data_IF_442615674317
#
_entry.id   IF_442615674317
#
_cell.length_a   1.000
_cell.length_b   1.000
_cell.length_c   1.000
_cell.angle_alpha   90.00
_cell.angle_beta   90.00
_cell.angle_gamma   90.00
#
_symmetry.space_group_name_H-M   'P 1'
#
loop_
_entity.id
_entity.type
_entity.pdbx_description
1 polymer ?
#
# COMPACT_ATOMS: atom_id res chain seq x y z
N UNK A 1 14.26 -39.31 -11.54
CA UNK A 1 14.61 -37.87 -10.78
C UNK A 1 13.16 -37.57 -10.25
N UNK A 2 13.06 -37.36 -9.28
CA UNK A 2 11.74 -37.09 -8.78
C UNK A 2 11.50 -35.36 -8.81
N UNK A 3 10.60 -34.75 -9.60
CA UNK A 3 10.07 -32.94 -9.07
C UNK A 3 10.04 -32.52 -7.67
N UNK A 4 10.36 -31.73 -7.61
CA UNK A 4 10.69 -31.10 -6.09
C UNK A 4 9.26 -30.31 -5.14
N UNK A 5 7.84 -30.35 -6.01
CA UNK A 5 6.92 -29.59 -6.30
C UNK A 5 5.74 -30.51 -5.05
N UNK A 6 5.85 -31.39 -4.42
CA UNK A 6 5.34 -32.27 -3.58
C UNK A 6 5.73 -31.90 -2.07
N UNK A 7 6.36 -31.75 -1.85
CA UNK A 7 6.73 -31.45 -0.33
C UNK A 7 6.22 -30.42 0.69
N UNK A 8 4.66 -30.36 0.52
CA UNK A 8 3.91 -29.26 1.23
C UNK A 8 2.78 -29.97 1.98
N UNK A 9 2.45 -31.50 1.92
CA UNK A 9 1.84 -32.27 2.59
C UNK A 9 2.26 -33.43 3.31
N UNK A 10 3.02 -33.41 4.28
CA UNK A 10 3.30 -34.72 5.44
C UNK A 10 3.11 -33.63 6.92
N UNK A 11 2.50 -34.01 7.60
CA UNK A 11 2.00 -33.94 8.57
C UNK A 11 2.84 -35.16 9.38
N UNK A 12 3.56 -34.99 10.51
CA UNK A 12 4.70 -36.46 11.09
C UNK A 12 3.46 -37.51 11.03
N UNK A 13 3.13 -38.52 10.46
CA UNK A 13 2.83 -39.81 10.56
C UNK A 13 3.53 -40.43 11.59
N UNK A 14 3.03 -40.15 13.24
CA UNK A 14 3.56 -41.09 14.05
C UNK A 14 3.41 -42.72 14.02
N UNK A 15 4.72 -43.60 13.75
CA UNK A 15 4.31 -45.23 13.64
C UNK A 15 4.04 -45.54 15.15
N UNK A 16 2.40 -46.27 14.87
CA UNK A 16 2.65 -47.44 15.73
C UNK A 16 2.45 -47.80 17.36
N UNK A 17 1.19 -47.82 17.85
CA UNK A 17 0.61 -48.98 18.68
C UNK A 17 -0.59 -48.87 19.48
N UNK A 18 -1.86 -49.74 18.58
CA UNK A 18 -3.21 -49.88 19.61
C UNK A 18 -4.18 -48.70 19.86
N UNK A 19 -5.44 -49.32 19.83
CA UNK A 19 -6.42 -48.05 20.27
C UNK A 19 -6.52 -48.50 21.70
N UNK A 20 -6.46 -47.85 22.43
CA UNK A 20 -7.25 -47.45 23.90
C UNK A 20 -7.67 -46.16 24.33
N UNK A 21 -8.72 -45.59 24.55
CA UNK A 21 -9.80 -44.82 25.28
C UNK A 21 -8.75 -43.61 25.60
N UNK A 22 -8.75 -42.74 25.11
CA UNK A 22 -7.55 -41.75 25.25
C UNK A 22 -9.01 -40.76 25.03
N UNK A 23 -9.64 -40.15 25.38
CA UNK A 23 -10.73 -38.53 25.49
C UNK A 23 -9.50 -37.92 24.67
N UNK A 24 -10.00 -36.79 23.68
CA UNK A 24 -9.23 -35.66 23.84
C UNK A 24 -9.09 -34.77 25.08
N UNK A 25 -7.78 -35.17 25.62
CA UNK A 25 -7.47 -34.11 26.59
C UNK A 25 -7.76 -32.83 25.90
N UNK A 26 -9.05 -31.74 27.22
CA UNK A 26 -9.01 -30.56 26.72
C UNK A 26 -7.25 -29.76 26.97
N UNK A 27 -6.87 -29.65 25.97
CA UNK A 27 -5.79 -28.81 25.74
C UNK A 27 -5.83 -27.46 25.79
N UNK A 28 -6.63 -26.87 26.92
CA UNK A 28 -6.94 -25.30 26.74
C UNK A 28 -5.77 -24.42 27.52
N UNK A 29 -5.16 -24.67 26.07
CA UNK A 29 -3.93 -23.74 26.10
C UNK A 29 -4.41 -22.73 25.52
N UNK A 30 -4.95 -21.24 25.82
CA UNK A 30 -5.35 -20.36 24.85
C UNK A 30 -4.63 -20.28 23.44
N UNK A 31 -5.41 -19.99 22.27
CA UNK A 31 -4.72 -20.24 21.09
C UNK A 31 -4.04 -18.85 21.13
N UNK A 32 -2.84 -18.32 21.58
CA UNK A 32 -2.15 -17.14 21.36
C UNK A 32 -1.48 -16.87 19.68
N UNK A 33 -1.82 -15.73 19.57
CA UNK A 33 -0.66 -15.17 18.17
C UNK A 33 0.23 -14.95 18.44
N UNK A 34 0.93 -15.18 18.01
CA UNK A 34 2.92 -14.92 17.71
C UNK A 34 2.50 -13.49 17.08
N UNK A 35 3.84 -12.97 18.22
CA UNK A 35 3.15 -11.37 17.64
C UNK A 35 4.13 -11.13 16.19
N UNK A 36 4.91 -11.78 15.61
CA UNK A 36 5.55 -12.23 14.39
C UNK A 36 4.42 -12.29 13.31
N UNK A 37 3.09 -12.58 14.25
CA UNK A 37 1.93 -12.84 12.69
C UNK A 37 1.32 -11.51 12.81
N UNK A 38 0.46 -11.03 13.83
CA UNK A 38 0.22 -10.02 14.49
C UNK A 38 1.11 -8.87 13.91
N UNK A 39 2.59 -8.73 13.86
CA UNK A 39 3.06 -7.32 13.17
C UNK A 39 2.91 -7.73 11.87
N UNK A 40 3.12 -8.80 10.99
CA UNK A 40 3.50 -9.29 9.64
C UNK A 40 1.85 -8.83 8.99
N UNK A 41 0.70 -8.97 9.77
CA UNK A 41 -0.74 -8.54 9.25
C UNK A 41 -0.78 -7.10 9.32
N UNK A 42 -0.47 -6.20 10.26
CA UNK A 42 0.10 -5.01 10.09
C UNK A 42 0.58 -4.32 9.33
N UNK A 43 1.66 -4.62 9.08
CA UNK A 43 2.76 -4.21 7.98
C UNK A 43 2.32 -4.06 6.67
N UNK A 44 1.05 -5.89 6.36
CA UNK A 44 0.55 -5.46 5.21
C UNK A 44 -0.34 -4.71 4.48
N UNK A 45 -1.08 -4.46 5.81
CA UNK A 45 -2.48 -3.56 5.55
C UNK A 45 -1.77 -2.29 5.79
N UNK A 46 -0.91 -1.91 6.47
CA UNK A 46 -0.23 -0.64 5.96
C UNK A 46 0.07 -0.23 4.84
N UNK A 47 1.32 -1.30 3.95
CA UNK A 47 1.68 -1.06 2.84
C UNK A 47 0.53 -1.46 1.95
N UNK A 48 -1.00 -2.14 2.08
CA UNK A 48 -1.65 -1.79 1.30
C UNK A 48 -2.18 -0.61 1.16
N UNK A 49 -2.34 0.58 2.26
CA UNK A 49 -3.06 1.46 2.24
C UNK A 49 -2.49 2.59 1.91
N UNK A 50 -0.93 2.33 1.59
CA UNK A 50 -0.02 3.51 1.16
C UNK A 50 0.29 3.22 -0.27
N UNK A 51 -0.22 1.77 -0.59
CA UNK A 51 -0.36 1.43 -2.19
C UNK A 51 -2.25 2.12 -2.42
N UNK A 52 -2.94 2.23 -1.70
CA UNK A 52 -4.36 2.50 -2.10
C UNK A 52 -3.99 4.07 -2.01
N UNK A 53 -3.46 4.83 -1.44
CA UNK A 53 -2.99 6.68 -1.28
C UNK A 53 -2.29 6.55 -2.96
N UNK A 54 -1.30 6.25 -3.01
CA UNK A 54 -0.96 6.38 -4.26
C UNK A 54 -1.68 6.24 -5.63
N UNK A 55 -2.70 5.08 -5.07
CA UNK A 55 -3.57 4.68 -6.43
C UNK A 55 -4.68 5.81 -6.64
N UNK A 56 -5.17 6.66 -5.41
CA UNK A 56 -6.05 7.46 -5.90
C UNK A 56 -5.29 8.65 -5.92
N UNK A 57 -4.14 8.96 -5.39
CA UNK A 57 -4.04 10.41 -5.56
C UNK A 57 -3.28 10.36 -7.25
N UNK A 58 -2.76 9.06 -8.32
CA UNK A 58 -2.97 9.12 -9.20
C UNK A 58 -3.81 9.41 -10.31
N UNK A 59 -5.27 8.51 -9.85
CA UNK A 59 -6.34 8.49 -10.41
C UNK A 59 -6.91 9.70 -10.51
N UNK A 60 -6.68 11.06 -9.12
CA UNK A 60 -7.04 12.33 -8.89
C UNK A 60 -6.36 13.01 -10.00
N UNK A 61 -4.95 13.06 -10.40
CA UNK A 61 -4.60 13.75 -11.68
C UNK A 61 -4.86 13.28 -12.81
N UNK A 62 -4.79 11.93 -13.02
CA UNK A 62 -5.23 11.18 -14.24
C UNK A 62 -6.64 12.07 -14.63
N UNK A 63 -7.68 12.33 -13.34
CA UNK A 63 -9.00 12.95 -13.58
C UNK A 63 -9.16 14.26 -14.17
N UNK A 64 -7.81 14.92 -13.25
CA UNK A 64 -7.46 16.24 -13.41
C UNK A 64 -7.52 17.06 -14.76
N UNK A 65 -6.22 16.24 -15.16
CA UNK A 65 -5.71 16.97 -16.76
C UNK A 65 -6.44 15.79 -17.80
N UNK A 66 -6.71 14.64 -17.30
CA UNK A 66 -7.44 13.77 -18.71
C UNK A 66 -6.54 13.13 -18.84
N UNK A 67 -6.97 11.31 -19.13
CA UNK A 67 -5.92 10.10 -19.18
C UNK A 67 -5.15 10.38 -20.92
N UNK A 68 -6.21 10.83 -21.72
CA UNK A 68 -5.25 10.89 -23.32
C UNK A 68 -4.62 12.60 -23.08
N UNK A 69 -4.64 12.89 -22.76
CA UNK A 69 -3.86 14.30 -22.58
C UNK A 69 -2.56 14.14 -21.85
N UNK A 70 -2.48 12.94 -20.54
CA UNK A 70 -1.53 12.85 -19.99
C UNK A 70 -0.64 12.04 -21.02
N UNK A 71 -0.73 10.99 -21.23
CA UNK A 71 -0.14 10.13 -22.01
C UNK A 71 0.25 10.87 -23.50
N UNK A 72 -0.04 12.07 -23.87
CA UNK A 72 0.17 12.91 -25.23
C UNK A 72 1.07 14.11 -24.72
N UNK A 73 0.54 14.54 -23.88
CA UNK A 73 0.92 15.88 -23.46
C UNK A 73 2.59 16.38 -23.96
N UNK A 74 2.17 17.26 -24.72
CA UNK A 74 3.50 18.47 -25.51
C UNK A 74 3.78 17.48 -26.50
N UNK A 75 2.68 16.40 -26.89
CA UNK A 75 2.59 15.72 -28.37
C UNK A 75 1.22 16.04 -28.89
N UNK A 76 1.11 16.10 -30.31
CA UNK A 76 0.00 15.90 -31.13
C UNK A 76 -0.66 16.60 -30.69
N UNK A 77 -0.72 18.05 -30.75
CA UNK A 77 -1.10 19.44 -30.62
C UNK A 77 -1.89 19.45 -29.24
N UNK A 78 -1.51 18.62 -28.30
CA UNK A 78 -2.48 18.50 -26.53
C UNK A 78 -0.34 19.44 -26.36
N UNK A 79 -1.42 20.62 -24.76
CA UNK A 79 -0.60 21.22 -24.12
C UNK A 79 0.54 20.61 -23.77
N UNK A 80 1.82 21.31 -23.56
CA UNK A 80 3.03 20.49 -22.64
C UNK A 80 2.43 20.63 -21.09
N UNK A 81 3.36 19.82 -20.57
CA UNK A 81 3.16 19.84 -18.85
C UNK A 81 3.12 21.16 -18.43
N UNK A 82 2.36 21.50 -17.40
CA UNK A 82 2.43 22.88 -16.73
C UNK A 82 3.45 22.69 -15.94
N UNK A 83 4.20 23.77 -14.86
CA UNK A 83 5.12 23.96 -13.58
C UNK A 83 4.61 23.23 -12.39
N UNK A 84 3.12 22.57 -12.61
CA UNK A 84 2.54 21.77 -11.59
C UNK A 84 2.83 20.17 -12.00
N UNK A 85 2.72 19.99 -13.05
CA UNK A 85 2.24 18.85 -13.38
C UNK A 85 3.80 17.55 -13.54
N UNK A 86 3.94 17.30 -11.86
CA UNK A 86 5.30 17.01 -11.93
C UNK A 86 5.26 16.38 -10.62
N UNK A 87 5.71 14.98 -10.23
CA UNK A 87 5.83 14.42 -8.88
C UNK A 87 5.31 12.73 -8.94
N UNK A 88 4.94 12.04 -7.51
CA UNK A 88 4.80 10.82 -7.78
C UNK A 88 3.28 10.38 -8.72
N UNK A 89 2.18 11.05 -8.13
CA UNK A 89 0.90 10.63 -8.48
C UNK A 89 0.94 11.09 -9.84
N UNK A 90 1.29 12.58 -10.43
CA UNK A 90 1.54 12.50 -11.90
C UNK A 90 1.91 11.22 -12.44
N UNK A 91 3.23 10.65 -12.13
CA UNK A 91 4.17 9.68 -12.86
C UNK A 91 3.30 8.29 -12.94
N UNK A 92 2.99 8.04 -11.70
CA UNK A 92 1.87 6.86 -11.51
C UNK A 92 0.71 6.89 -12.42
N UNK A 93 -0.18 8.29 -12.39
CA UNK A 93 -1.03 8.54 -13.62
C UNK A 93 -0.51 8.86 -14.66
N UNK A 94 0.45 9.13 -15.42
CA UNK A 94 0.85 8.62 -16.44
C UNK A 94 0.68 7.11 -16.96
N UNK A 95 1.88 6.00 -16.03
CA UNK A 95 1.34 4.56 -16.68
C UNK A 95 -0.09 4.03 -16.15
N UNK A 96 -0.60 4.64 -15.38
CA UNK A 96 -2.22 4.24 -15.96
C UNK A 96 -2.69 4.31 -17.09
N UNK A 97 -2.80 6.14 -17.29
CA UNK A 97 -3.06 6.63 -18.61
C UNK A 97 -2.57 5.96 -19.88
N UNK A 98 -1.18 5.61 -19.86
CA UNK A 98 -1.10 5.00 -20.68
C UNK A 98 -1.79 3.21 -21.04
N UNK A 99 -1.59 2.38 -19.87
CA UNK A 99 -2.01 1.05 -19.69
C UNK A 99 -3.59 1.30 -20.12
N UNK A 100 -4.40 2.56 -19.74
CA UNK A 100 -5.60 2.47 -20.49
C UNK A 100 -5.70 2.58 -21.85
N UNK A 101 -4.99 3.31 -22.45
CA UNK A 101 -4.58 3.42 -24.13
C UNK A 101 -4.56 2.48 -24.58
N UNK A 102 -3.44 1.76 -24.19
CA UNK A 102 -2.78 0.24 -24.85
C UNK A 102 -4.28 -0.75 -24.36
N UNK A 103 -4.75 -1.07 -23.50
CA UNK A 103 -5.95 -1.47 -23.53
C UNK A 103 -7.10 -1.26 -24.48
N UNK A 104 -7.57 0.05 -24.26
CA UNK A 104 -8.06 0.90 -25.41
C UNK A 104 -8.26 0.54 -26.95
N UNK A 105 -6.67 0.67 -26.79
CA UNK A 105 -6.05 0.35 -28.22
C UNK A 105 -6.12 -1.07 -28.81
N UNK A 106 -5.97 -1.91 -28.09
CA UNK A 106 -6.27 -3.39 -28.27
C UNK A 106 -7.25 -4.38 -28.18
N UNK A 107 -7.79 -3.78 -27.59
CA UNK A 107 -9.42 -4.06 -27.32
C UNK A 107 -10.93 -3.70 -28.13
N UNK A 108 -10.62 -2.04 -27.73
CA UNK A 108 -11.78 -1.38 -28.37
C UNK A 108 -11.82 -1.00 -29.57
N UNK A 109 -10.54 -0.73 -30.15
CA UNK A 109 -10.58 -0.27 -32.03
C UNK A 109 -10.48 -1.75 -32.55
N UNK A 110 -9.92 -3.12 -32.25
CA UNK A 110 -10.10 -3.93 -32.92
C UNK A 110 -11.78 -4.23 -33.38
N UNK A 111 -12.12 -4.51 -32.04
CA UNK A 111 -13.41 -5.18 -31.99
C UNK A 111 -14.97 -4.18 -31.77
N UNK A 112 -14.20 -2.86 -31.59
CA UNK A 112 -15.17 -1.78 -32.23
C UNK A 112 -15.67 -0.78 -32.90
N UNK A 113 -14.39 -0.88 -33.81
CA UNK A 113 -14.16 0.20 -34.97
C UNK A 113 -15.06 0.48 -35.90
N UNK A 114 -15.74 -0.71 -36.35
CA UNK A 114 -16.70 -0.74 -37.04
C UNK A 114 -18.29 -0.09 -36.34
N UNK A 115 -18.62 0.32 -34.94
CA UNK A 115 -19.33 0.59 -34.41
C UNK A 115 -19.51 2.40 -33.82
N UNK A 116 -17.73 2.96 -33.77
CA UNK A 116 -17.64 4.13 -33.52
C UNK A 116 -18.18 5.04 -34.84
N UNK A 117 -19.05 5.83 -34.51
CA UNK A 117 -19.71 6.44 -35.92
C UNK A 117 -18.51 7.63 -36.63
N UNK A 118 -18.23 7.60 -37.99
CA UNK A 118 -17.36 8.66 -38.42
C UNK A 118 -17.98 10.14 -37.69
N UNK A 119 -17.13 10.77 -37.05
CA UNK A 119 -17.57 12.00 -36.48
C UNK A 119 -17.82 13.07 -37.72
N UNK A 120 -18.44 12.81 -38.65
CA UNK A 120 -19.09 13.73 -39.53
C UNK A 120 -19.89 14.08 -39.31
N UNK A 121 -21.05 14.51 -38.14
CA UNK A 121 -22.56 15.09 -38.68
C UNK A 121 -22.32 15.42 -37.12
N UNK A 122 -22.65 16.71 -37.08
CA UNK A 122 -23.55 17.81 -36.05
C UNK A 122 -24.50 16.93 -35.91
N UNK A 123 -24.82 16.89 -34.35
CA UNK A 123 -25.61 16.62 -33.31
C UNK A 123 -25.70 17.09 -32.30
N UNK A 124 -26.56 18.30 -32.07
CA UNK A 124 -26.97 19.47 -31.20
C UNK A 124 -27.48 18.44 -30.05
N UNK A 125 -26.68 17.48 -29.67
CA UNK A 125 -27.36 16.97 -27.83
C UNK A 125 -26.42 16.96 -27.12
N UNK A 126 -25.15 17.46 -26.56
CA UNK A 126 -24.59 17.79 -25.91
C UNK A 126 -24.67 18.12 -24.51
N UNK A 127 -25.65 18.21 -23.83
CA UNK A 127 -26.50 18.86 -22.64
C UNK A 127 -26.60 18.09 -21.56
N UNK A 128 -27.18 16.87 -21.58
CA UNK A 128 -27.37 15.59 -20.22
C UNK A 128 -25.72 15.44 -20.47
N UNK A 129 -25.17 14.37 -21.32
CA UNK A 129 -24.29 13.44 -20.88
C UNK A 129 -23.03 14.61 -20.43
N UNK A 130 -23.05 15.73 -20.61
CA UNK A 130 -21.86 16.90 -20.26
C UNK A 130 -21.96 16.99 -18.74
N UNK A 131 -23.62 17.31 -18.68
CA UNK A 131 -24.14 17.78 -17.31
C UNK A 131 -23.37 16.61 -16.32
N UNK A 132 -23.85 15.03 -17.05
CA UNK A 132 -23.55 13.68 -15.54
C UNK A 132 -22.06 13.71 -15.33
N UNK A 133 -21.05 14.18 -16.77
CA UNK A 133 -20.25 13.71 -16.43
C UNK A 133 -19.36 14.92 -15.85
N UNK A 134 -19.94 15.72 -15.67
CA UNK A 134 -19.75 17.01 -14.94
C UNK A 134 -19.85 16.85 -13.27
N UNK A 135 -21.04 16.69 -13.46
CA UNK A 135 -21.41 15.76 -11.61
C UNK A 135 -20.54 14.51 -11.13
N UNK A 136 -20.69 13.99 -12.41
CA UNK A 136 -19.39 12.80 -11.62
C UNK A 136 -18.38 13.35 -11.78
N UNK A 137 -17.24 14.18 -12.23
CA UNK A 137 -16.49 14.46 -12.38
C UNK A 137 -16.33 15.24 -10.76
N UNK A 138 -16.78 16.46 -10.32
CA UNK A 138 -17.29 16.97 -9.14
C UNK A 138 -17.35 15.80 -7.89
N UNK A 139 -18.10 15.14 -8.06
CA UNK A 139 -18.48 14.32 -7.03
C UNK A 139 -17.16 13.23 -6.72
N UNK A 140 -16.72 12.57 -7.89
CA UNK A 140 -15.30 12.15 -7.53
C UNK A 140 -13.91 13.26 -7.15
N UNK A 141 -14.16 14.37 -7.62
CA UNK A 141 -13.33 15.38 -6.40
C UNK A 141 -13.57 15.20 -5.19
N UNK A 142 -14.74 15.73 -4.70
CA UNK A 142 -14.63 15.08 -3.26
C UNK A 142 -14.72 14.00 -2.75
N UNK A 143 -14.90 12.82 -3.55
CA UNK A 143 -14.99 11.41 -3.17
C UNK A 143 -13.53 11.01 -2.94
N UNK A 144 -12.47 11.48 -3.94
CA UNK A 144 -11.29 10.95 -4.14
C UNK A 144 -10.39 11.47 -2.79
N UNK A 145 -10.68 12.58 -2.35
CA UNK A 145 -9.53 12.94 -1.23
C UNK A 145 -10.06 12.95 -0.04
N UNK A 146 -11.64 12.49 0.36
CA UNK A 146 -12.23 11.97 1.51
C UNK A 146 -11.77 10.26 1.90
N UNK A 147 -11.65 9.71 0.53
CA UNK A 147 -10.97 8.31 0.40
C UNK A 147 -9.46 7.97 0.67
N UNK A 148 -8.58 9.10 0.61
CA UNK A 148 -7.45 9.14 0.61
C UNK A 148 -7.59 9.70 2.05
N UNK A 149 -8.16 10.04 2.79
CA UNK A 149 -8.11 10.73 4.31
C UNK A 149 -8.68 9.47 5.09
N UNK A 150 -9.60 8.46 4.73
CA UNK A 150 -9.85 7.32 5.69
C UNK A 150 -8.55 6.39 5.46
N UNK A 151 -7.81 5.93 4.29
CA UNK A 151 -6.55 5.76 4.65
C UNK A 151 -5.75 5.93 5.44
N UNK A 152 -5.31 7.24 4.93
CA UNK A 152 -4.36 7.69 6.17
C UNK A 152 -4.76 7.80 7.64
N UNK A 153 -6.35 7.31 8.03
CA UNK A 153 -6.52 7.51 9.28
C UNK A 153 -6.43 6.08 9.82
N UNK A 154 -6.96 5.10 8.73
CA UNK A 154 -6.32 3.77 8.59
C UNK A 154 -5.05 3.33 9.05
N UNK A 155 -4.38 3.89 8.15
CA UNK A 155 -2.71 3.59 8.28
C UNK A 155 -2.32 4.17 9.91
N UNK A 156 -2.72 5.32 9.92
CA UNK A 156 -2.21 5.71 11.70
C UNK A 156 -2.63 4.90 12.85
N UNK A 157 -4.01 4.22 12.56
CA UNK A 157 -4.25 2.95 13.31
C UNK A 157 -3.30 1.60 13.38
N UNK A 158 -3.39 1.30 11.91
CA UNK A 158 -2.25 0.40 12.02
C UNK A 158 -1.33 0.50 12.69
N UNK A 159 -0.50 1.72 12.63
CA UNK A 159 0.98 2.34 12.97
C UNK A 159 0.69 2.07 15.04
N UNK A 160 -0.45 2.56 15.44
CA UNK A 160 -0.80 2.75 16.60
C UNK A 160 -1.07 1.33 17.21
N UNK A 161 -1.18 0.52 16.28
CA UNK A 161 -1.44 -1.05 16.99
C UNK A 161 -0.43 -1.85 16.97
N UNK A 162 0.67 -1.53 15.98
CA UNK A 162 2.05 -1.63 16.04
C UNK A 162 2.77 -1.61 17.06
N UNK A 163 2.83 -0.48 17.67
CA UNK A 163 3.44 0.21 18.34
C UNK A 163 2.89 -0.25 19.67
N UNK A 164 1.68 -0.72 20.37
CA UNK A 164 0.96 -0.86 21.77
C UNK A 164 1.15 -2.34 21.71
N UNK A 165 0.69 -3.06 20.64
CA UNK A 165 0.67 -4.46 20.63
C UNK A 165 2.09 -5.12 20.13
N UNK A 166 2.64 -5.13 21.07
CA UNK A 166 4.03 -5.54 20.86
C UNK A 166 4.64 -7.32 21.11
N UNK A 167 3.75 -7.81 22.23
CA UNK A 167 3.96 -9.11 22.89
C UNK A 167 2.89 -10.22 22.17
N UNK A 168 3.06 -11.30 22.04
CA UNK A 168 2.04 -12.15 21.77
C UNK A 168 0.81 -12.23 22.72
N UNK A 169 -0.05 -12.29 22.20
CA UNK A 169 -1.92 -12.11 23.02
C UNK A 169 -2.31 -13.39 22.40
N UNK A 170 -3.62 -13.62 23.38
CA UNK A 170 -4.45 -14.35 23.29
C UNK A 170 -5.62 -13.70 21.92
N UNK A 171 -6.04 -14.79 20.62
CA UNK A 171 -7.02 -14.12 19.98
C UNK A 171 -7.74 -13.39 20.25
N UNK A 172 -8.23 -12.39 19.37
CA UNK A 172 -9.18 -11.56 19.64
C UNK A 172 -9.17 -10.60 21.36
N UNK A 173 -7.75 -10.96 21.78
CA UNK A 173 -7.81 -9.99 22.75
C UNK A 173 -7.31 -8.67 22.38
N UNK A 174 -8.04 -7.66 23.41
CA UNK A 174 -8.02 -6.20 23.38
C UNK A 174 -7.44 -5.54 24.53
N UNK A 175 -6.96 -6.18 25.25
CA UNK A 175 -6.02 -6.12 26.71
C UNK A 175 -5.06 -5.55 26.43
N UNK A 176 -4.37 -4.28 26.73
CA UNK A 176 -3.23 -3.76 26.92
C UNK A 176 -1.93 -4.94 27.34
N UNK A 177 -0.78 -4.74 26.54
CA UNK A 177 0.03 -5.70 27.12
C UNK A 177 0.69 -4.96 28.60
N UNK A 178 1.84 -5.25 29.24
CA UNK A 178 2.36 -5.04 30.48
C UNK A 178 3.31 -4.28 29.41
N UNK A 179 3.70 -3.10 30.71
CA UNK A 179 4.71 -2.33 29.59
C UNK A 179 6.09 -2.99 30.55
N UNK A 180 6.72 -3.92 30.23
CA UNK A 180 7.78 -4.59 30.72
C UNK A 180 9.04 -3.52 29.96
N UNK A 181 10.28 -4.00 30.46
CA UNK A 181 11.25 -3.39 29.93
C UNK A 181 11.65 -3.91 28.64
N UNK A 182 11.46 -5.13 28.67
CA UNK A 182 11.12 -5.67 27.22
C UNK A 182 10.51 -4.81 26.03
N UNK A 183 9.74 -4.66 26.53
CA UNK A 183 8.32 -3.86 25.09
C UNK A 183 8.77 -2.77 25.11
N UNK A 184 9.42 -2.18 26.19
CA UNK A 184 9.68 -0.66 26.25
C UNK A 184 11.06 -0.33 24.90
N UNK A 185 11.91 -1.53 25.35
CA UNK A 185 13.42 -1.91 24.24
C UNK A 185 12.85 -2.14 23.02
N UNK A 186 11.58 -2.85 22.68
CA UNK A 186 11.19 -3.20 21.32
C UNK A 186 9.93 -1.71 20.56
N UNK A 187 9.43 -1.19 21.50
CA UNK A 187 9.02 0.49 20.91
C UNK A 187 9.77 1.29 20.82
N UNK A 188 11.44 1.25 20.85
CA UNK A 188 12.37 2.09 21.35
C UNK A 188 13.59 1.71 20.10
N UNK A 189 13.34 0.69 19.61
CA UNK A 189 13.82 0.28 18.06
C UNK A 189 12.53 0.87 17.18
N UNK A 190 10.90 0.58 17.18
CA UNK A 190 10.09 1.48 16.16
C UNK A 190 11.09 2.55 16.03
N UNK A 191 10.88 3.52 17.39
CA UNK A 191 11.07 4.96 16.69
C UNK A 191 12.75 5.15 16.44
N UNK A 192 13.11 4.47 16.91
CA UNK A 192 14.99 4.73 16.22
C UNK A 192 14.77 4.19 14.46
N UNK A 193 13.86 2.78 14.33
CA UNK A 193 13.64 2.56 12.69
C UNK A 193 13.31 3.59 11.81
N UNK A 194 11.75 4.53 12.38
CA UNK A 194 11.19 5.52 12.15
C UNK A 194 12.10 6.69 11.70
N UNK A 195 12.75 7.39 12.69
CA UNK A 195 13.52 8.69 12.90
C UNK A 195 14.77 8.03 11.69
N UNK A 196 15.53 7.10 11.13
CA UNK A 196 16.28 6.73 10.49
C UNK A 196 15.40 6.98 9.04
N UNK A 197 14.57 6.20 8.69
CA UNK A 197 14.06 6.15 7.81
C UNK A 197 13.54 7.43 7.28
N UNK A 198 13.10 8.13 8.33
CA UNK A 198 12.23 9.58 7.86
C UNK A 198 13.82 10.82 7.77
N UNK A 199 14.32 10.89 8.67
CA UNK A 199 15.91 11.75 8.71
C UNK A 199 16.20 11.35 6.72
N UNK A 200 16.58 10.22 6.96
CA UNK A 200 17.56 9.32 5.77
C UNK A 200 16.73 9.77 4.54
N UNK A 201 15.82 9.56 4.57
CA UNK A 201 14.63 9.64 3.83
C UNK A 201 14.61 10.58 3.13
N UNK A 202 14.27 11.77 4.20
CA UNK A 202 13.72 13.02 3.40
C UNK A 202 15.56 13.92 3.06
N UNK A 203 16.60 13.91 3.61
CA UNK A 203 17.91 13.80 2.95
C UNK A 203 18.57 13.72 1.78
N UNK A 204 17.64 12.21 1.33
CA UNK A 204 18.11 11.81 -0.14
C UNK A 204 16.78 12.65 -1.07
N UNK A 205 15.83 12.73 -0.25
CA UNK A 205 15.04 13.76 -1.57
C UNK A 205 15.57 15.14 -2.02
N UNK A 206 15.80 15.89 -0.69
CA UNK A 206 16.96 17.28 -0.37
C UNK A 206 17.94 16.88 -2.05
N UNK A 207 18.65 15.55 -1.57
CA UNK A 207 19.73 15.96 -2.34
C UNK A 207 19.39 15.34 -3.61
N UNK A 208 18.91 14.78 -4.12
CA UNK A 208 17.86 14.41 -5.41
C UNK A 208 16.99 15.31 -6.44
N UNK A 209 16.62 16.53 -5.25
CA UNK A 209 16.09 17.93 -5.77
C UNK A 209 16.96 18.78 -6.03
N UNK A 210 18.12 18.93 -5.01
CA UNK A 210 19.19 19.67 -5.96
C UNK A 210 20.27 19.20 -6.91
N UNK A 211 20.22 18.40 -7.50
CA UNK A 211 20.21 18.05 -9.07
C UNK A 211 19.65 17.74 -9.83
N UNK A 212 18.54 18.41 -9.75
CA UNK A 212 17.14 18.10 -10.48
C UNK A 212 16.69 16.65 -11.31
N UNK A 213 16.95 15.61 -10.64
CA UNK A 213 16.64 14.65 -10.59
C UNK A 213 15.18 13.97 -10.57
N UNK A 214 14.64 14.50 -8.93
CA UNK A 214 13.33 14.25 -8.76
C UNK A 214 13.10 15.18 -7.60
N UNK A 215 12.07 15.68 -8.21
CA UNK A 215 10.82 16.88 -7.35
C UNK A 215 9.36 15.74 -6.96
N UNK A 216 9.49 16.24 -5.91
CA UNK A 216 8.36 16.02 -5.00
C UNK A 216 7.18 16.67 -4.69
N UNK A 217 5.96 17.06 -5.01
CA UNK A 217 5.39 17.81 -4.21
C UNK A 217 5.05 18.04 -2.67
N UNK A 218 4.97 19.05 -1.90
CA UNK A 218 4.74 18.85 -0.39
C UNK A 218 4.04 18.15 0.35
N UNK A 219 2.53 18.31 -0.81
CA UNK A 219 1.58 17.38 -0.43
C UNK A 219 1.82 15.75 -0.45
N UNK A 220 2.54 15.52 -1.66
CA UNK A 220 2.58 14.08 -2.04
C UNK A 220 3.21 13.87 -0.90
N UNK A 221 4.56 14.06 -0.30
CA UNK A 221 5.65 14.13 0.42
C UNK A 221 5.14 13.96 2.15
N UNK A 222 4.23 14.69 2.47
CA UNK A 222 3.48 14.31 3.37
C UNK A 222 2.20 13.45 3.23
N UNK A 223 1.64 12.78 2.30
CA UNK A 223 0.34 12.11 2.27
C UNK A 223 1.26 10.39 1.86
N UNK A 224 2.17 10.21 0.83
CA UNK A 224 2.81 9.51 0.30
C UNK A 224 4.14 9.30 1.15
N UNK A 225 5.28 10.01 1.39
CA UNK A 225 6.34 9.47 1.96
C UNK A 225 6.30 9.18 2.76
N UNK A 226 5.82 10.36 4.06
CA UNK A 226 5.89 10.23 5.19
C UNK A 226 5.51 8.69 5.61
N UNK A 227 3.96 8.28 5.39
CA UNK A 227 3.44 6.89 5.35
C UNK A 227 4.02 6.09 5.30
N UNK A 228 5.10 6.44 3.80
CA UNK A 228 5.98 4.63 3.42
C UNK A 228 7.32 5.19 4.03
N UNK A 229 7.21 6.01 4.83
CA UNK A 229 8.67 6.03 5.46
C UNK A 229 8.62 5.33 7.12
N UNK A 230 7.44 5.94 7.46
CA UNK A 230 6.93 5.04 8.76
C UNK A 230 6.41 3.50 8.77
N UNK A 231 5.96 3.20 7.74
CA UNK A 231 6.19 1.69 7.40
C UNK A 231 7.52 1.58 7.31
N UNK A 232 8.37 1.77 6.25
CA UNK A 232 9.71 1.23 6.21
C UNK A 232 10.57 1.27 7.75
N UNK A 233 10.09 1.94 8.36
CA UNK A 233 10.89 1.88 9.44
C UNK A 233 10.32 1.43 10.75
N UNK A 234 8.98 1.22 10.67
CA UNK A 234 8.80 0.04 11.43
C UNK A 234 9.20 -1.53 10.86
N UNK A 235 9.12 -1.72 9.98
CA UNK A 235 9.99 -2.97 9.16
C UNK A 235 11.72 -2.89 9.96
N UNK A 236 11.80 -2.26 9.81
CA UNK A 236 13.41 -1.79 10.40
C UNK A 236 13.68 -2.20 11.91
N UNK A 237 12.64 -1.64 12.55
CA UNK A 237 12.44 -1.84 13.69
C UNK A 237 12.34 -3.14 14.26
N UNK A 238 11.56 -3.90 13.19
CA UNK A 238 10.91 -5.38 13.11
C UNK A 238 12.20 -6.46 13.45
N UNK A 239 12.91 -6.30 12.01
CA UNK A 239 14.11 -6.81 11.64
C UNK A 239 14.74 -6.90 12.93
N UNK A 240 15.41 -5.74 13.34
CA UNK A 240 16.31 -5.70 14.34
C UNK A 240 15.81 -6.27 15.96
N UNK A 241 14.28 -6.38 16.25
CA UNK A 241 14.17 -7.02 17.36
C UNK A 241 14.02 -8.25 16.69
N UNK A 242 13.76 -8.89 15.85
CA UNK A 242 13.94 -10.49 15.20
C UNK A 242 15.00 -10.74 15.73
N UNK A 243 16.69 -9.98 15.28
CA UNK A 243 17.68 -10.07 15.20
C UNK A 243 17.74 -10.51 16.70
N UNK A 244 17.56 -9.76 17.69
CA UNK A 244 18.14 -9.65 18.90
C UNK A 244 17.88 -10.85 19.35
N UNK A 245 16.04 -11.29 19.13
CA UNK A 245 15.51 -12.43 20.06
C UNK A 245 16.40 -13.94 19.73
N UNK A 246 16.88 -14.23 18.13
CA UNK A 246 17.85 -15.04 17.77
C UNK A 246 18.73 -14.51 18.44
N UNK A 247 19.67 -13.55 18.44
CA UNK A 247 20.90 -13.57 19.24
C UNK A 247 20.86 -14.19 20.68
N UNK A 248 20.02 -13.65 21.55
CA UNK A 248 19.59 -14.41 23.03
C UNK A 248 19.00 -16.10 22.89
N UNK A 249 18.62 -16.44 22.09
CA UNK A 249 18.08 -17.98 21.98
C UNK A 249 19.94 -19.02 21.52
N UNK A 250 20.62 -18.11 20.94
CA UNK A 250 21.95 -18.63 20.69
C UNK A 250 23.02 -18.70 22.10
N UNK A 251 22.82 -18.40 22.76
CA UNK A 251 23.12 -17.59 23.92
C UNK A 251 22.81 -18.90 25.15
N UNK A 252 21.89 -19.14 25.31
CA UNK A 252 20.40 -20.44 26.44
C UNK A 252 20.91 -21.81 25.19
#
# INVERSE_FOLDING_TARGET
>A
MPCPWSRRCNAPANNGLTPTDALPSPTSAPDVEDWKTVRRYHLRKMRKQVRSVVLFMALMEALRVGPIQLVYAGKQGYPEPGPEDFGIAYTVGYLFSWLYLCAFMIVYVPLFSWWVPNSSSDSEKPSILAKVAQVLKDFNMLLLPFTIGLCLVQHLYYTACAFIYVDSRQVGSRKFPANTRKNWLVRFLFLVGIAISTSTGYGAFQILSRMDLAHVKPIEYAVVVIPFQINFGVFLGTIMQFRMERRRARKQ
#
